data_IF_320949569712
#
_entry.id   IF_320949569712
#
_cell.length_a   1.000
_cell.length_b   1.000
_cell.length_c   1.000
_cell.angle_alpha   90.00
_cell.angle_beta   90.00
_cell.angle_gamma   90.00
#
_symmetry.space_group_name_H-M   'P 1'
#
loop_
_entity.id
_entity.type
_entity.pdbx_description
1 polymer ?
#
# COMPACT_ATOMS: atom_id res chain seq x y z
N UNK A 1 17.28 -9.97 -19.76
CA UNK A 1 15.72 -9.56 -20.50
C UNK A 1 15.53 -9.24 -21.71
N UNK A 2 16.12 -10.66 -22.29
CA UNK A 2 16.25 -10.96 -23.81
C UNK A 2 14.74 -12.02 -23.96
N UNK A 3 14.69 -11.96 -23.21
CA UNK A 3 13.21 -13.08 -23.29
C UNK A 3 11.78 -12.48 -23.17
N UNK A 4 12.28 -10.83 -23.34
CA UNK A 4 10.87 -9.90 -22.91
C UNK A 4 10.44 -9.41 -24.38
N UNK A 5 8.91 -9.33 -24.81
CA UNK A 5 8.47 -8.73 -25.59
C UNK A 5 8.90 -7.12 -25.70
N UNK A 6 9.30 -6.90 -27.01
CA UNK A 6 9.27 -5.12 -26.94
C UNK A 6 7.82 -4.31 -27.56
N UNK A 7 7.55 -3.22 -26.73
CA UNK A 7 8.32 -2.87 -25.54
C UNK A 7 8.47 -3.35 -24.52
N UNK A 8 9.17 -3.38 -23.37
CA UNK A 8 9.63 -4.67 -22.26
C UNK A 8 8.91 -3.55 -21.37
N UNK A 9 8.01 -4.63 -20.37
CA UNK A 9 7.43 -4.45 -19.22
C UNK A 9 8.09 -4.84 -18.26
N UNK A 10 8.45 -4.18 -17.07
CA UNK A 10 9.14 -4.91 -16.33
C UNK A 10 8.57 -4.34 -14.57
N UNK A 11 8.03 -5.20 -13.83
CA UNK A 11 7.52 -4.69 -13.08
C UNK A 11 8.56 -5.28 -11.66
N UNK A 12 9.06 -4.09 -10.64
CA UNK A 12 10.64 -4.54 -9.96
C UNK A 12 9.42 -4.67 -8.55
N UNK A 13 9.18 -5.74 -7.65
CA UNK A 13 8.82 -5.62 -6.71
C UNK A 13 9.98 -6.20 -5.12
N UNK A 14 10.71 -5.28 -5.18
CA UNK A 14 12.02 -5.33 -4.05
C UNK A 14 11.66 -4.32 -3.11
N UNK A 15 12.37 -4.64 -2.10
CA UNK A 15 12.64 -3.67 -0.95
C UNK A 15 12.96 -2.40 -1.27
N UNK A 16 12.51 -1.23 -0.79
CA UNK A 16 12.58 0.46 -1.02
C UNK A 16 13.79 0.40 -0.56
N UNK A 17 14.55 1.73 -1.49
CA UNK A 17 15.82 2.29 -0.95
C UNK A 17 16.85 1.71 -1.89
N UNK A 18 18.16 1.31 -1.22
CA UNK A 18 19.20 0.96 -2.02
C UNK A 18 18.96 -0.64 -2.96
N UNK A 19 17.97 -1.38 -2.91
CA UNK A 19 18.23 -2.83 -3.62
C UNK A 19 17.01 -2.16 -5.03
N UNK A 20 16.31 -1.64 -4.62
CA UNK A 20 15.74 -1.29 -5.89
C UNK A 20 16.58 -0.34 -7.19
N UNK A 21 17.61 0.71 -6.37
CA UNK A 21 18.64 1.09 -7.00
C UNK A 21 19.61 0.18 -7.56
N UNK A 22 19.94 -0.47 -6.86
CA UNK A 22 21.12 -1.31 -7.53
C UNK A 22 20.05 -2.56 -8.15
N UNK A 23 19.24 -2.90 -8.52
CA UNK A 23 18.47 -3.51 -9.35
C UNK A 23 18.29 -2.12 -10.76
N UNK A 24 17.98 -1.43 -10.76
CA UNK A 24 17.96 -0.20 -11.77
C UNK A 24 19.50 -0.02 -12.55
N UNK A 25 20.70 -0.11 -11.82
CA UNK A 25 22.13 0.36 -12.00
C UNK A 25 21.95 -0.67 -13.28
N UNK A 26 21.73 -2.43 -12.96
CA UNK A 26 21.83 -3.07 -14.03
C UNK A 26 21.11 -3.31 -14.84
N UNK A 27 19.90 -2.84 -15.19
CA UNK A 27 18.80 -3.13 -15.82
C UNK A 27 18.80 -1.75 -16.62
N UNK A 28 18.75 -0.76 -16.25
CA UNK A 28 18.56 0.29 -17.41
C UNK A 28 20.13 0.12 -18.62
N UNK A 29 20.83 -0.41 -18.44
CA UNK A 29 22.08 0.10 -19.70
C UNK A 29 21.42 -1.60 -20.31
N UNK A 30 20.58 -2.47 -19.85
CA UNK A 30 19.86 -3.53 -20.38
C UNK A 30 18.68 -3.17 -21.55
N UNK A 31 18.17 -2.07 -21.27
CA UNK A 31 17.25 -1.80 -22.54
C UNK A 31 17.42 -0.95 -23.29
N UNK A 32 16.23 -0.74 -23.83
CA UNK A 32 15.65 -0.04 -25.09
C UNK A 32 15.13 0.91 -25.06
N UNK A 33 14.58 1.84 -25.80
CA UNK A 33 14.29 3.20 -25.94
C UNK A 33 13.05 2.85 -25.82
N UNK A 34 11.87 3.15 -24.89
CA UNK A 34 10.55 3.52 -24.54
C UNK A 34 10.20 2.08 -23.91
N UNK A 35 11.48 1.34 -23.95
CA UNK A 35 10.98 -0.16 -22.24
C UNK A 35 10.30 0.58 -21.27
N UNK A 36 9.57 -0.39 -20.34
CA UNK A 36 8.64 0.39 -19.39
C UNK A 36 9.09 -0.20 -18.13
N UNK A 37 9.34 0.74 -16.87
CA UNK A 37 9.86 0.42 -15.73
C UNK A 37 9.39 0.73 -14.42
N UNK A 38 8.33 -0.48 -14.23
CA UNK A 38 7.65 -0.41 -12.79
C UNK A 38 8.38 -0.68 -11.96
N UNK A 39 7.89 0.71 -10.38
CA UNK A 39 8.12 0.20 -9.33
C UNK A 39 7.07 -0.14 -8.02
N UNK A 40 6.82 -0.75 -7.91
CA UNK A 40 5.28 -1.53 -7.09
C UNK A 40 6.02 -1.74 -5.47
N UNK A 41 7.42 -1.05 -5.44
CA UNK A 41 7.91 -0.88 -4.05
C UNK A 41 7.03 0.38 -2.63
N UNK A 42 7.02 -0.05 -1.88
CA UNK A 42 7.03 1.75 -0.73
C UNK A 42 7.79 2.22 -0.77
N UNK A 43 8.24 3.36 -2.11
CA UNK A 43 9.30 4.14 -2.37
C UNK A 43 8.74 5.67 -1.55
N UNK A 44 9.80 6.16 -1.25
CA UNK A 44 9.54 7.53 -0.72
C UNK A 44 9.48 8.46 -2.71
N UNK A 45 8.52 9.27 -2.39
CA UNK A 45 8.02 10.03 -3.45
C UNK A 45 9.69 10.83 -4.11
N UNK A 46 10.55 11.33 -3.51
CA UNK A 46 11.51 12.04 -3.96
C UNK A 46 12.44 10.56 -4.57
N UNK A 47 12.91 9.78 -3.96
CA UNK A 47 13.34 8.69 -4.63
C UNK A 47 12.83 8.20 -6.26
N UNK A 48 11.75 8.41 -6.05
CA UNK A 48 10.91 8.26 -7.70
C UNK A 48 11.12 9.41 -8.71
N UNK A 49 11.17 10.73 -8.20
CA UNK A 49 11.42 11.89 -9.13
C UNK A 49 12.87 11.45 -9.29
N UNK A 50 14.13 11.24 -8.78
CA UNK A 50 15.53 10.69 -8.92
C UNK A 50 15.29 9.71 -9.84
N UNK A 51 15.02 8.87 -9.83
CA UNK A 51 14.70 7.37 -10.68
C UNK A 51 13.95 8.24 -12.04
N UNK A 52 12.59 8.68 -11.80
CA UNK A 52 12.43 9.26 -12.57
C UNK A 52 13.82 10.06 -13.63
N UNK A 53 14.21 10.99 -13.45
CA UNK A 53 15.51 11.56 -14.24
C UNK A 53 16.46 11.04 -14.63
N UNK A 54 16.89 9.53 -13.88
CA UNK A 54 17.88 8.91 -14.16
C UNK A 54 17.32 7.72 -15.36
N UNK A 55 16.01 7.25 -15.72
CA UNK A 55 15.28 6.20 -16.61
C UNK A 55 15.53 7.32 -17.92
N UNK A 56 15.27 8.75 -17.98
CA UNK A 56 15.40 9.98 -18.85
C UNK A 56 16.73 9.65 -19.71
N UNK A 57 18.16 9.30 -18.74
CA UNK A 57 19.46 9.43 -19.78
C UNK A 57 19.60 8.24 -20.36
N UNK A 58 18.96 6.75 -20.01
CA UNK A 58 18.42 5.79 -20.88
C UNK A 58 16.89 5.63 -22.25
N UNK A 59 16.57 6.89 -22.41
CA UNK A 59 15.28 7.03 -22.94
C UNK A 59 13.70 5.73 -22.58
N UNK A 60 14.28 5.00 -20.96
CA UNK A 60 13.50 4.49 -20.06
C UNK A 60 12.12 4.87 -20.01
N UNK A 61 11.01 4.72 -20.09
CA UNK A 61 9.80 5.02 -19.49
C UNK A 61 9.77 4.55 -18.17
N UNK A 62 9.57 5.38 -16.86
CA UNK A 62 9.12 5.00 -15.68
C UNK A 62 8.03 5.07 -14.59
N UNK A 63 7.81 4.04 -13.99
CA UNK A 63 6.78 4.52 -13.35
C UNK A 63 6.57 4.34 -11.88
N UNK A 64 6.45 4.86 -10.87
CA UNK A 64 6.28 4.64 -9.85
C UNK A 64 4.69 4.20 -9.34
N UNK A 65 4.44 3.19 -8.82
CA UNK A 65 3.19 2.38 -8.64
C UNK A 65 3.29 2.16 -7.35
N UNK A 66 1.98 2.63 -6.68
CA UNK A 66 1.11 2.29 -4.99
C UNK A 66 0.78 1.44 -5.19
N UNK A 67 0.67 0.06 -4.61
CA UNK A 67 0.34 -1.21 -4.71
C UNK A 67 -0.46 -1.28 -2.90
N UNK A 68 -1.47 -1.51 -3.06
CA UNK A 68 -2.32 -1.74 -1.54
C UNK A 68 -3.09 -3.54 -1.47
N UNK A 69 -3.18 -3.74 -0.14
CA UNK A 69 -4.04 -5.12 -0.01
C UNK A 69 -3.26 -6.32 0.61
N UNK A 70 -2.57 -5.87 1.01
CA UNK A 70 -1.66 -7.06 1.46
C UNK A 70 -1.04 -8.06 0.63
N UNK A 71 -0.71 -9.37 1.21
CA UNK A 71 -0.34 -10.78 -0.13
C UNK A 71 -1.78 -11.09 -0.34
N UNK A 72 -3.17 -11.35 0.28
CA UNK A 72 -4.00 -11.45 -0.28
C UNK A 72 -4.58 -11.00 -1.09
N UNK A 73 -4.78 -9.66 -0.82
CA UNK A 73 -5.46 -8.65 -1.51
C UNK A 73 -4.15 -8.50 -3.64
N UNK A 74 -2.82 -8.37 -3.35
CA UNK A 74 -1.50 -9.09 -4.67
C UNK A 74 -2.31 -10.24 -4.99
N UNK A 75 -3.16 -10.97 -4.40
CA UNK A 75 -3.59 -12.16 -5.18
C UNK A 75 -4.61 -12.25 -6.32
N UNK A 76 -5.65 -11.62 -5.35
CA UNK A 76 -6.94 -11.64 -5.49
C UNK A 76 -7.78 -10.26 -6.47
N UNK A 77 -6.77 -9.20 -6.82
CA UNK A 77 -6.67 -8.14 -6.62
C UNK A 77 -6.47 -6.93 -5.95
N UNK A 78 -5.56 -6.10 -6.25
CA UNK A 78 -5.07 -4.95 -5.09
C UNK A 78 -5.44 -3.37 -5.63
N UNK A 79 -5.22 -2.72 -5.02
CA UNK A 79 -5.50 -1.01 -5.38
C UNK A 79 -4.13 -0.57 -5.62
N UNK A 80 -4.52 -0.05 -7.18
CA UNK A 80 -3.36 0.11 -7.63
C UNK A 80 -3.01 1.68 -8.45
N UNK A 81 -2.25 2.53 -7.82
CA UNK A 81 -1.94 4.11 -7.91
C UNK A 81 -0.41 4.41 -8.94
N UNK A 82 -1.08 4.55 -10.04
CA UNK A 82 -0.10 4.70 -10.86
C UNK A 82 0.84 6.04 -11.05
N UNK A 83 2.04 6.39 -11.34
CA UNK A 83 2.35 7.39 -11.44
C UNK A 83 3.43 7.58 -12.66
N UNK A 84 3.67 8.66 -13.38
CA UNK A 84 5.05 8.24 -13.76
C UNK A 84 5.23 9.08 -15.52
N UNK A 85 5.72 8.29 -16.51
CA UNK A 85 5.31 8.61 -17.87
C UNK A 85 4.09 8.30 -18.41
N UNK A 86 3.39 8.75 -18.85
CA UNK A 86 1.78 8.68 -19.30
C UNK A 86 2.02 8.12 -20.59
N UNK A 87 2.60 7.82 -21.16
CA UNK A 87 2.63 6.98 -22.02
C UNK A 87 3.12 5.37 -21.63
N UNK A 88 4.10 5.40 -21.31
CA UNK A 88 4.51 4.21 -19.74
C UNK A 88 2.93 3.46 -19.76
N UNK A 89 2.45 4.54 -18.89
CA UNK A 89 0.55 3.49 -18.55
C UNK A 89 0.37 3.41 -19.18
N UNK A 90 -0.07 3.55 -20.59
CA UNK A 90 -1.11 3.47 -21.69
C UNK A 90 -0.41 1.76 -22.16
N UNK A 91 0.74 1.71 -21.92
CA UNK A 91 1.21 0.76 -22.65
C UNK A 91 1.01 -0.56 -21.52
N UNK A 92 0.76 -0.25 -20.34
CA UNK A 92 0.52 -1.57 -19.00
C UNK A 92 -0.71 -1.06 -18.82
N UNK A 93 -1.21 -0.87 -18.95
CA UNK A 93 -2.89 -0.10 -18.20
C UNK A 93 -3.88 -1.34 -18.16
N UNK A 94 -3.56 -2.13 -19.12
CA UNK A 94 -4.55 -3.11 -19.40
C UNK A 94 -4.16 -4.29 -18.67
N UNK A 95 -3.27 -4.18 -18.25
CA UNK A 95 -2.56 -5.25 -17.68
C UNK A 95 -2.99 -4.76 -16.37
N UNK A 96 -2.72 -3.92 -15.84
CA UNK A 96 -2.80 -3.08 -14.25
C UNK A 96 -3.82 -2.90 -14.13
N UNK A 97 -4.89 -2.55 -14.66
CA UNK A 97 -6.47 -2.78 -14.18
C UNK A 97 -7.11 -4.19 -14.49
N UNK A 98 -6.82 -4.95 -15.21
CA UNK A 98 -6.88 -6.44 -15.39
C UNK A 98 -6.63 -7.08 -13.78
N UNK A 99 -5.62 -6.80 -13.16
CA UNK A 99 -5.12 -7.75 -11.88
C UNK A 99 -5.86 -6.81 -11.00
N UNK A 100 -6.13 -5.51 -10.62
CA UNK A 100 -6.81 -4.60 -9.76
C UNK A 100 -8.18 -5.58 -9.16
N UNK A 101 -8.41 -4.78 -8.13
CA UNK A 101 -9.47 -5.13 -7.38
C UNK A 101 -10.79 -4.49 -8.27
N UNK A 102 -11.97 -5.22 -8.15
CA UNK A 102 -13.00 -4.22 -9.05
C UNK A 102 -14.21 -3.76 -8.02
N UNK A 103 -14.31 -2.72 -7.65
CA UNK A 103 -15.23 -1.92 -6.83
C UNK A 103 -16.68 -1.52 -7.65
N UNK A 104 -17.24 -0.69 -6.48
CA UNK A 104 -18.61 0.04 -7.06
C UNK A 104 -18.24 0.78 -8.39
N UNK A 105 -17.65 1.14 -8.48
CA UNK A 105 -17.17 2.40 -9.41
C UNK A 105 -16.24 2.23 -11.25
N UNK A 106 -15.62 0.44 -10.71
CA UNK A 106 -14.57 -0.19 -11.55
C UNK A 106 -13.61 -0.28 -10.73
N UNK A 107 -12.63 -0.69 -11.39
CA UNK A 107 -11.10 -1.67 -11.27
C UNK A 107 -10.90 -0.10 -10.29
N UNK A 108 -10.16 -0.85 -9.25
CA UNK A 108 -9.22 -0.22 -8.55
C UNK A 108 -7.85 0.25 -8.66
N UNK A 109 -7.82 0.45 -10.30
CA UNK A 109 -6.80 1.23 -10.65
C UNK A 109 -6.63 2.48 -11.28
N UNK A 110 -5.88 3.17 -11.38
CA UNK A 110 -5.69 4.46 -12.01
C UNK A 110 -4.61 5.25 -12.42
N UNK A 111 -4.10 6.12 -13.10
CA UNK A 111 -3.33 6.44 -13.46
C UNK A 111 -3.45 8.43 -12.46
N UNK A 112 -2.45 8.78 -11.77
CA UNK A 112 -2.70 9.76 -10.98
C UNK A 112 -1.75 10.84 -11.06
N UNK A 113 -1.20 11.15 -11.99
CA UNK A 113 -0.42 12.44 -12.46
C UNK A 113 1.35 12.08 -13.68
N UNK A 114 1.40 13.02 -13.29
CA UNK A 114 3.23 12.54 -13.98
C UNK A 114 3.83 12.38 -12.35
N UNK A 115 5.09 12.37 -12.71
CA UNK A 115 6.05 12.14 -11.79
C UNK A 115 5.86 11.39 -10.70
N UNK A 116 5.93 11.35 -9.32
CA UNK A 116 5.93 10.36 -8.04
C UNK A 116 4.56 10.46 -7.47
N UNK A 117 3.68 10.67 -8.33
CA UNK A 117 2.42 10.94 -7.80
C UNK A 117 1.54 9.54 -6.93
N UNK A 118 1.64 8.28 -8.11
CA UNK A 118 1.30 7.14 -7.28
C UNK A 118 1.97 7.02 -6.40
N UNK A 119 3.39 7.28 -5.93
CA UNK A 119 4.06 6.68 -4.67
C UNK A 119 3.22 7.62 -3.73
N UNK A 120 3.36 9.19 -3.91
CA UNK A 120 2.79 10.43 -2.83
C UNK A 120 1.37 9.41 -2.85
N UNK A 121 0.51 9.19 -3.41
CA UNK A 121 -0.89 9.31 -3.36
C UNK A 121 -0.78 7.65 -2.52
N UNK A 122 0.10 6.69 -2.44
CA UNK A 122 -0.25 5.25 -1.56
C UNK A 122 0.69 6.13 -0.04
N UNK A 123 1.44 6.60 -0.57
CA UNK A 123 2.30 7.48 0.80
C UNK A 123 0.86 7.86 1.87
N UNK A 124 0.50 8.85 1.39
CA UNK A 124 -1.10 9.12 1.94
C UNK A 124 -2.27 8.53 2.72
N UNK A 125 -2.05 7.31 1.33
CA UNK A 125 -3.08 6.50 1.64
C UNK A 125 -2.97 5.62 3.12
N UNK A 126 -1.39 5.36 3.32
CA UNK A 126 -0.60 4.27 4.54
C UNK A 126 -0.83 5.68 5.46
N UNK A 127 -0.88 6.93 5.71
CA UNK A 127 -1.30 8.13 6.53
C UNK A 127 -2.49 8.13 6.84
N UNK A 128 -3.72 8.21 6.24
CA UNK A 128 -4.70 7.45 6.65
C UNK A 128 -5.32 6.30 7.19
N UNK A 129 -4.48 4.86 6.51
CA UNK A 129 -4.88 3.78 7.75
C UNK A 129 -3.69 3.89 8.77
N UNK A 130 -3.15 4.56 9.23
CA UNK A 130 -2.50 5.02 10.65
C UNK A 130 -2.97 5.63 11.10
N UNK A 131 -3.99 6.51 10.79
CA UNK A 131 -4.79 7.43 11.97
C UNK A 131 -6.25 6.72 12.30
N UNK A 132 -6.91 5.70 11.21
CA UNK A 132 -7.89 5.05 11.43
C UNK A 132 -7.35 4.12 12.48
N UNK A 133 -6.40 3.02 12.12
CA UNK A 133 -6.05 2.44 13.19
C UNK A 133 -5.72 2.62 14.45
N UNK A 134 -5.42 4.04 14.68
CA UNK A 134 -5.05 4.74 16.15
C UNK A 134 -6.84 4.95 16.63
N UNK A 135 -7.79 5.51 15.76
CA UNK A 135 -8.97 5.88 15.79
C UNK A 135 -9.65 4.68 16.71
N UNK A 136 -9.77 3.61 16.06
CA UNK A 136 -9.69 2.51 16.66
C UNK A 136 -9.60 1.49 17.93
N UNK A 137 -8.13 2.14 18.02
CA UNK A 137 -7.27 1.84 19.47
C UNK A 137 -8.08 2.37 20.26
N UNK A 138 -8.13 3.78 20.31
CA UNK A 138 -8.68 4.67 21.07
C UNK A 138 -10.04 4.27 21.41
N UNK A 139 -10.99 3.60 20.28
CA UNK A 139 -12.12 3.43 20.53
C UNK A 139 -12.18 1.85 21.90
N UNK A 140 -11.15 0.98 21.27
CA UNK A 140 -11.04 -0.15 22.27
C UNK A 140 -10.66 0.28 23.34
N UNK A 141 -9.82 1.10 23.77
CA UNK A 141 -9.24 1.61 24.83
C UNK A 141 -10.66 2.25 25.75
N UNK A 142 -11.14 3.13 25.49
CA UNK A 142 -12.09 3.31 26.02
C UNK A 142 -13.22 2.77 26.13
N UNK A 143 -13.59 1.11 25.44
CA UNK A 143 -14.57 0.26 26.00
C UNK A 143 -14.28 -0.56 27.36
N UNK A 144 -12.65 -0.57 26.93
CA UNK A 144 -11.84 -1.65 27.71
C UNK A 144 -11.75 -0.68 29.07
N UNK A 145 -11.21 0.29 29.40
CA UNK A 145 -10.93 1.20 30.63
C UNK A 145 -12.10 1.46 31.48
N UNK A 146 -12.43 2.18 30.12
CA UNK A 146 -13.93 3.59 30.92
C UNK A 146 -15.26 2.67 30.92
N UNK A 147 -15.31 1.47 30.15
CA UNK A 147 -16.84 0.82 30.49
C UNK A 147 -16.75 -0.18 30.69
N UNK A 148 -15.49 -1.08 31.12
CA UNK A 148 -14.57 -2.28 31.62
C UNK A 148 -15.13 -3.67 30.93
N UNK A 149 -15.32 -3.13 29.60
CA UNK A 149 -16.43 -4.18 28.59
C UNK A 149 -14.56 -5.19 28.35
N UNK A 150 -15.46 -7.03 28.46
CA UNK A 150 -15.11 -7.69 27.82
C UNK A 150 -14.53 -7.72 26.31
N UNK A 151 -13.05 -8.12 25.72
CA UNK A 151 -12.89 -8.31 24.41
C UNK A 151 -14.55 -8.90 23.35
N UNK A 152 -14.95 -9.58 24.15
CA UNK A 152 -15.77 -10.45 23.20
C UNK A 152 -17.09 -9.74 23.20
N UNK A 153 -17.74 -8.64 24.03
CA UNK A 153 -18.58 -7.62 23.96
C UNK A 153 -17.70 -6.27 23.22
N UNK A 154 -16.47 -5.82 23.30
CA UNK A 154 -16.02 -5.12 22.33
C UNK A 154 -16.44 -5.55 20.89
N UNK A 155 -15.89 -6.68 20.62
CA UNK A 155 -16.38 -7.90 19.49
C UNK A 155 -17.73 -7.22 18.98
N UNK A 156 -18.43 -7.70 19.90
CA UNK A 156 -20.11 -7.34 19.14
C UNK A 156 -20.46 -6.49 18.94
N UNK A 157 -20.10 -4.86 19.56
CA UNK A 157 -19.87 -3.77 18.83
C UNK A 157 -19.42 -3.63 17.64
N UNK A 158 -17.73 -3.57 17.48
CA UNK A 158 -17.62 -3.75 16.25
C UNK A 158 -18.28 -4.56 15.30
N UNK A 159 -18.48 -5.70 15.53
CA UNK A 159 -19.74 -6.38 14.26
C UNK A 159 -20.43 -5.13 14.09
N UNK A 160 -21.60 -4.96 15.39
CA UNK A 160 -22.71 -4.00 15.00
C UNK A 160 -22.34 -2.36 13.72
N UNK A 161 -21.15 -2.20 14.66
CA UNK A 161 -20.43 -0.76 13.75
C UNK A 161 -20.14 -1.18 12.38
N UNK A 162 -19.86 -2.37 12.20
CA UNK A 162 -19.28 -3.29 10.64
C UNK A 162 -20.10 -3.74 9.84
N UNK A 163 -21.42 -3.93 10.04
CA UNK A 163 -23.13 -3.97 9.86
C UNK A 163 -23.78 -2.44 9.02
N UNK A 164 -23.07 -1.19 9.89
CA UNK A 164 -23.37 0.31 9.52
C UNK A 164 -22.38 0.77 8.45
N UNK A 165 -22.50 2.55 8.90
CA UNK A 165 -21.68 3.27 8.12
C UNK A 165 -20.49 2.92 8.30
N UNK A 166 -19.72 2.37 9.24
CA UNK A 166 -18.44 2.20 9.51
C UNK A 166 -17.64 0.54 8.73
N UNK A 167 -19.12 0.33 7.73
CA UNK A 167 -18.71 -1.22 7.37
C UNK A 167 -17.04 -0.73 6.66
N UNK A 168 -16.15 -1.11 6.82
CA UNK A 168 -14.52 -1.34 6.42
C UNK A 168 -13.09 -2.73 6.88
N UNK A 169 -12.90 -3.30 5.94
CA UNK A 169 -12.20 -4.18 6.30
C UNK A 169 -11.22 -3.64 7.69
N UNK A 170 -10.91 -2.72 7.80
CA UNK A 170 -10.15 -2.59 9.43
C UNK A 170 -11.17 -2.59 10.47
N UNK A 171 -12.59 -2.45 10.28
CA UNK A 171 -13.48 -2.82 11.55
C UNK A 171 -13.99 -4.52 11.26
N UNK A 172 -13.87 -5.31 9.83
CA UNK A 172 -13.66 -6.31 10.19
C UNK A 172 -12.74 -7.33 11.06
N UNK A 173 -11.67 -6.87 10.44
CA UNK A 173 -10.08 -7.54 11.40
C UNK A 173 -10.29 -7.18 12.45
N UNK A 174 -10.83 -6.25 13.00
CA UNK A 174 -10.82 -5.62 14.90
C UNK A 174 -11.67 -6.74 15.14
N UNK A 175 -12.92 -6.81 14.64
CA UNK A 175 -13.67 -7.95 15.52
C UNK A 175 -13.15 -9.05 15.24
N UNK A 176 -12.65 -9.87 14.27
CA UNK A 176 -12.21 -10.94 13.85
C UNK A 176 -10.56 -11.33 15.27
N UNK A 177 -10.11 -10.09 15.62
CA UNK A 177 -9.02 -9.96 16.33
C UNK A 177 -9.34 -9.98 17.76
N UNK A 178 -10.54 -9.27 18.00
CA UNK A 178 -11.48 -9.49 19.47
C UNK A 178 -12.05 -10.67 20.04
N UNK A 179 -12.31 -11.30 19.20
CA UNK A 179 -12.77 -12.59 18.92
C UNK A 179 -11.75 -13.82 19.00
N UNK A 180 -10.73 -13.19 18.92
CA UNK A 180 -9.19 -14.46 18.75
C UNK A 180 -8.82 -15.15 19.60
N UNK A 181 -9.00 -16.20 20.44
CA UNK A 181 -8.44 -16.73 21.50
C UNK A 181 -7.18 -17.58 21.56
N UNK A 182 -5.85 -17.12 22.11
CA UNK A 182 -5.13 -18.33 21.98
C UNK A 182 -4.86 -19.44 22.90
N UNK A 183 -4.60 -19.96 22.05
CA UNK A 183 -5.00 -21.54 22.34
C UNK A 183 -4.17 -22.59 23.16
N UNK A 184 -3.30 -21.55 24.07
CA UNK A 184 -2.41 -22.05 24.87
C UNK A 184 -2.61 -21.88 26.55
N UNK A 185 -3.66 -20.33 26.47
CA UNK A 185 -3.81 -19.81 27.77
C UNK A 185 -5.13 -19.77 27.91
N UNK A 186 -6.23 -20.02 26.59
CA UNK A 186 -7.51 -19.77 26.63
C UNK A 186 -8.18 -18.02 26.73
N UNK A 187 -7.49 -17.30 27.16
CA UNK A 187 -7.32 -16.20 27.27
C UNK A 187 -7.55 -14.84 25.72
N UNK A 188 -8.84 -14.36 25.73
CA UNK A 188 -7.63 -13.45 24.44
C UNK A 188 -6.75 -12.46 23.72
N UNK A 189 -6.16 -13.50 23.10
CA UNK A 189 -5.37 -13.14 22.28
C UNK A 189 -4.05 -12.05 22.15
N UNK A 190 -5.36 -10.68 21.42
CA UNK A 190 -5.32 -9.56 21.59
C UNK A 190 -4.60 -8.79 22.99
N UNK A 191 -4.92 -9.35 24.28
CA UNK A 191 -4.67 -9.25 25.79
C UNK A 191 -3.11 -10.09 25.94
N UNK A 192 -2.44 -10.39 25.06
CA UNK A 192 -1.45 -11.05 25.38
C UNK A 192 -0.45 -10.48 24.42
N UNK A 193 -0.88 -9.88 23.57
CA UNK A 193 0.06 -9.43 22.52
C UNK A 193 0.61 -7.73 23.46
N UNK A 194 1.88 -7.89 22.90
CA UNK A 194 3.03 -6.54 23.66
C UNK A 194 2.58 -5.76 23.04
N UNK A 195 2.81 -4.28 23.71
CA UNK A 195 1.95 -2.77 23.46
C UNK A 195 2.87 -2.08 22.81
N UNK A 196 3.62 -2.39 21.51
CA UNK A 196 4.74 -1.59 21.16
C UNK A 196 4.11 -1.59 19.73
N UNK A 197 3.87 -1.09 19.06
CA UNK A 197 3.33 -0.78 17.75
C UNK A 197 4.84 -0.39 16.90
N UNK A 198 5.18 -0.66 15.95
CA UNK A 198 5.68 -0.74 15.25
C UNK A 198 6.01 0.08 13.98
N UNK A 199 6.57 1.10 13.19
CA UNK A 199 6.30 1.04 11.73
C UNK A 199 7.56 1.66 11.36
N UNK A 200 6.92 1.31 9.47
CA UNK A 200 7.77 0.68 8.83
C UNK A 200 8.34 2.48 7.53
N UNK A 201 8.13 3.61 8.38
CA UNK A 201 8.29 4.78 8.29
C UNK A 201 7.38 5.51 6.79
N UNK A 202 6.58 5.00 6.53
CA UNK A 202 5.91 5.21 5.18
C UNK A 202 4.37 6.27 6.43
N UNK A 203 3.62 5.80 7.01
CA UNK A 203 3.34 7.21 8.05
C UNK A 203 3.44 8.35 8.55
N UNK A 204 5.37 7.87 8.61
CA UNK A 204 5.77 9.10 9.34
C UNK A 204 6.09 10.16 8.06
N UNK A 205 6.53 9.36 6.80
CA UNK A 205 6.54 10.59 5.58
C UNK A 205 5.39 11.50 4.99
N UNK A 206 4.13 11.00 5.40
CA UNK A 206 2.88 11.48 5.25
C UNK A 206 2.54 12.90 6.17
N UNK A 207 2.98 12.79 7.73
CA UNK A 207 2.89 13.72 8.70
C UNK A 207 4.06 14.88 7.88
N UNK A 208 5.04 14.39 7.60
CA UNK A 208 6.38 15.48 7.41
C UNK A 208 5.90 15.90 6.05
N UNK A 209 5.80 15.51 5.21
CA UNK A 209 4.92 16.37 3.90
C UNK A 209 3.72 17.02 4.47
N UNK A 210 2.79 16.87 5.15
CA UNK A 210 2.06 17.84 5.89
C UNK A 210 2.56 19.07 6.09
N UNK A 211 3.60 18.94 6.95
CA UNK A 211 4.36 20.00 7.77
C UNK A 211 5.16 20.78 6.62
N UNK A 212 5.89 20.26 5.73
CA UNK A 212 6.40 20.78 4.88
C UNK A 212 5.79 22.37 3.54
N UNK A 213 4.34 21.39 4.07
CA UNK A 213 3.83 22.27 2.83
C UNK A 213 2.90 24.16 4.01
#
# INVERSE_FOLDING_TARGET
VASLAVPRKIILMVKAGKPTDTVLEHLFPLLSAHDVVIDGGNAHYSDTERRLEWAREYDVRYLGVGISGGEEGALHGPAIMAGGDPQGYEEVEGILTKIAAVGPEGPCCAYFGPGSSGHYVKMVHNGIEYAIMETIAEAYDLMSRGLEMTTRQMADVFGEWNNGELSSYLFEITEEILRRVDPETGNPLVEMILDQAAQKGTGKWSTQSALDI
#
